data_IF_151234672197
#
_entry.id   IF_151234672197
#
_cell.length_a   1.000
_cell.length_b   1.000
_cell.length_c   1.000
_cell.angle_alpha   90.00
_cell.angle_beta   90.00
_cell.angle_gamma   90.00
#
_symmetry.space_group_name_H-M   'P 1'
#
loop_
_entity.id
_entity.type
_entity.pdbx_description
1 polymer ?
#
# COMPACT_ATOMS: atom_id res chain seq x y z
N UNK A 1 -4.40 -30.27 -9.76
CA UNK A 1 -4.33 -29.81 -8.79
C UNK A 1 -4.85 -28.21 -8.55
N UNK A 2 -5.01 -27.87 -9.98
CA UNK A 2 -5.89 -26.42 -10.04
C UNK A 2 -7.37 -26.68 -9.75
N UNK A 3 -7.92 -27.44 -10.35
CA UNK A 3 -9.30 -27.75 -9.84
C UNK A 3 -9.79 -27.67 -8.28
N UNK A 4 -8.92 -28.66 -7.93
CA UNK A 4 -8.87 -28.61 -6.12
C UNK A 4 -8.54 -27.52 -5.67
N UNK A 5 -7.50 -26.38 -5.62
CA UNK A 5 -7.09 -25.21 -5.45
C UNK A 5 -8.02 -24.05 -5.97
N UNK A 6 -8.95 -24.32 -7.00
CA UNK A 6 -9.99 -23.98 -7.33
C UNK A 6 -11.27 -23.37 -6.17
N UNK A 7 -11.45 -25.07 -5.95
CA UNK A 7 -12.70 -25.14 -5.10
C UNK A 7 -12.30 -24.64 -3.67
N UNK A 8 -11.52 -24.98 -3.23
CA UNK A 8 -10.30 -24.47 -1.80
C UNK A 8 -11.01 -23.06 -1.77
N UNK A 9 -10.32 -22.33 -2.57
CA UNK A 9 -10.70 -20.54 -2.65
C UNK A 9 -11.98 -20.25 -2.95
N UNK A 10 -12.63 -21.08 -3.64
CA UNK A 10 -13.75 -20.58 -3.81
C UNK A 10 -15.14 -20.64 -2.53
N UNK A 11 -14.67 -21.83 -1.92
CA UNK A 11 -15.50 -21.64 -0.71
C UNK A 11 -14.83 -21.21 0.46
N UNK A 12 -13.68 -20.77 0.85
CA UNK A 12 -13.51 -19.68 1.47
C UNK A 12 -13.53 -18.35 0.71
N UNK A 13 -13.71 -17.92 -0.39
CA UNK A 13 -14.36 -16.72 -0.69
C UNK A 13 -15.96 -16.34 -0.93
N UNK A 14 -16.56 -17.87 -0.82
CA UNK A 14 -17.99 -17.45 -0.89
C UNK A 14 -18.44 -17.10 0.53
N UNK A 15 -17.62 -17.50 1.81
CA UNK A 15 -17.99 -16.95 3.29
C UNK A 15 -18.13 -15.61 3.41
N UNK A 16 -17.27 -14.83 2.89
CA UNK A 16 -16.76 -13.60 2.68
C UNK A 16 -17.54 -12.84 1.77
N UNK A 17 -17.86 -13.13 0.55
CA UNK A 17 -18.26 -12.84 -0.51
C UNK A 17 -19.47 -12.59 -1.28
N UNK A 18 -20.51 -11.92 -1.52
CA UNK A 18 -21.76 -11.90 -1.71
C UNK A 18 -21.68 -11.65 -2.96
N UNK A 19 -21.12 -12.85 -3.86
CA UNK A 19 -20.70 -12.70 -5.50
C UNK A 19 -21.81 -13.87 -6.02
N UNK A 20 -22.30 -13.88 -7.10
CA UNK A 20 -23.36 -15.26 -7.82
C UNK A 20 -21.90 -16.38 -8.10
N UNK A 21 -22.49 -17.21 -8.20
CA UNK A 21 -22.07 -18.50 -8.65
C UNK A 21 -20.24 -18.85 -9.23
N UNK A 22 -21.08 -18.11 -10.42
CA UNK A 22 -20.89 -17.95 -12.10
C UNK A 22 -19.51 -16.68 -11.77
N UNK A 23 -19.80 -15.95 -11.35
CA UNK A 23 -18.61 -14.39 -10.96
C UNK A 23 -17.77 -15.09 -9.80
N UNK A 24 -17.58 -15.70 -9.05
CA UNK A 24 -17.06 -16.16 -7.82
C UNK A 24 -16.25 -16.94 -8.88
N UNK A 25 -16.47 -18.33 -9.31
CA UNK A 25 -15.83 -18.12 -10.13
C UNK A 25 -15.25 -18.16 -10.78
N UNK A 26 -15.00 -17.10 -11.63
CA UNK A 26 -14.25 -16.52 -12.51
C UNK A 26 -13.31 -15.62 -11.79
N UNK A 27 -13.45 -15.31 -10.62
CA UNK A 27 -12.41 -15.06 -9.79
C UNK A 27 -11.87 -15.49 -8.96
N UNK A 28 -12.08 -16.89 -8.58
CA UNK A 28 -10.96 -18.05 -8.42
C UNK A 28 -10.31 -18.57 -9.37
N UNK A 29 -10.59 -18.64 -10.88
CA UNK A 29 -9.91 -18.72 -11.82
C UNK A 29 -8.94 -18.02 -12.39
N UNK A 30 -9.37 -16.83 -11.84
CA UNK A 30 -8.46 -15.67 -12.11
C UNK A 30 -7.18 -15.39 -11.25
N UNK A 31 -7.61 -15.49 -10.20
CA UNK A 31 -6.78 -15.71 -8.66
C UNK A 31 -5.44 -16.99 -9.18
N UNK A 32 -6.17 -18.30 -9.21
CA UNK A 32 -5.19 -19.87 -9.50
C UNK A 32 -4.78 -19.43 -11.21
N UNK A 33 -5.53 -18.63 -12.19
CA UNK A 33 -4.52 -18.90 -13.01
C UNK A 33 -3.49 -17.28 -13.34
N UNK A 34 -3.06 -16.57 -12.30
CA UNK A 34 -2.37 -15.61 -12.60
C UNK A 34 -1.27 -16.16 -11.42
N UNK A 35 -1.95 -17.21 -10.12
CA UNK A 35 -0.87 -17.76 -9.81
C UNK A 35 -0.01 -18.58 -10.51
N UNK A 36 -0.47 -19.54 -11.02
CA UNK A 36 0.19 -20.79 -11.70
C UNK A 36 0.85 -19.95 -12.72
N UNK A 37 0.12 -18.94 -13.84
CA UNK A 37 0.98 -19.05 -15.41
C UNK A 37 1.95 -17.65 -15.30
N UNK A 38 2.17 -16.58 -13.94
CA UNK A 38 2.98 -15.58 -14.11
C UNK A 38 2.63 -14.48 -14.23
N UNK A 39 1.61 -14.54 -14.92
CA UNK A 39 0.93 -13.32 -16.09
C UNK A 39 -0.11 -12.57 -15.74
N UNK A 40 -0.74 -11.73 -16.32
CA UNK A 40 -2.31 -10.54 -15.93
C UNK A 40 -2.75 -10.53 -17.38
N UNK A 41 -1.94 -11.15 -18.34
CA UNK A 41 -2.82 -10.99 -19.52
C UNK A 41 -3.85 -12.25 -19.93
N UNK A 42 -5.05 -11.45 -20.30
CA UNK A 42 -6.66 -12.04 -20.02
C UNK A 42 -7.03 -13.61 -21.24
N UNK A 43 -5.95 -12.99 -22.21
CA UNK A 43 -5.98 -14.03 -23.33
C UNK A 43 -5.21 -15.69 -22.79
N UNK A 44 -3.83 -15.19 -22.37
CA UNK A 44 -3.45 -16.51 -21.29
C UNK A 44 -4.21 -16.76 -20.41
N UNK A 45 -4.59 -16.52 -19.49
CA UNK A 45 -5.56 -17.09 -18.47
C UNK A 45 -6.80 -17.54 -19.05
N UNK A 46 -7.60 -16.86 -20.25
CA UNK A 46 -8.45 -17.61 -20.71
C UNK A 46 -8.30 -19.51 -20.76
N UNK A 47 -7.30 -20.13 -21.44
CA UNK A 47 -6.78 -20.95 -21.28
C UNK A 47 -6.93 -22.04 -20.27
N UNK A 48 -6.31 -21.12 -19.22
CA UNK A 48 -6.94 -21.70 -17.36
C UNK A 48 -8.12 -22.25 -17.17
N UNK A 49 -9.25 -22.13 -17.63
CA UNK A 49 -10.49 -22.44 -17.71
C UNK A 49 -10.76 -24.03 -17.33
N UNK A 50 -11.08 -24.61 -16.14
CA UNK A 50 -11.79 -25.88 -16.37
C UNK A 50 -12.83 -25.92 -16.98
N UNK A 51 -13.06 -26.94 -17.86
CA UNK A 51 -13.77 -28.00 -18.70
C UNK A 51 -13.97 -27.55 -20.56
N UNK A 52 -14.74 -27.90 -20.89
CA UNK A 52 -14.51 -27.94 -22.62
C UNK A 52 -14.91 -26.64 -22.72
N UNK A 53 -15.70 -25.72 -22.65
CA UNK A 53 -15.54 -23.81 -23.15
C UNK A 53 -14.46 -23.61 -23.98
N UNK A 54 -14.90 -23.22 -25.12
CA UNK A 54 -13.58 -22.54 -25.90
C UNK A 54 -13.22 -21.57 -25.59
N UNK A 55 -11.86 -21.35 -25.44
CA UNK A 55 -10.87 -20.31 -25.20
C UNK A 55 -11.37 -18.81 -25.40
N UNK A 56 -11.98 -18.71 -26.73
CA UNK A 56 -12.83 -17.34 -26.92
C UNK A 56 -13.91 -16.96 -26.14
N UNK A 57 -14.90 -17.87 -25.63
CA UNK A 57 -15.55 -17.89 -24.58
C UNK A 57 -15.44 -17.76 -23.09
N UNK A 58 -14.21 -17.79 -23.01
CA UNK A 58 -13.92 -18.14 -21.01
C UNK A 58 -12.61 -16.45 -21.59
N UNK A 59 -12.17 -16.33 -22.49
CA UNK A 59 -11.48 -15.08 -22.72
C UNK A 59 -12.68 -13.82 -22.75
N UNK A 60 -13.77 -13.74 -23.19
CA UNK A 60 -15.05 -13.11 -23.12
C UNK A 60 -15.40 -13.10 -21.83
N UNK A 61 -15.71 -14.08 -20.84
CA UNK A 61 -16.41 -14.36 -19.67
C UNK A 61 -15.31 -13.58 -18.50
N UNK A 62 -13.96 -13.54 -18.71
CA UNK A 62 -13.07 -12.54 -18.19
C UNK A 62 -13.34 -11.58 -18.56
N UNK A 63 -13.37 -10.83 -19.65
CA UNK A 63 -13.80 -9.39 -20.28
C UNK A 63 -15.32 -9.27 -19.41
N UNK A 64 -16.54 -9.87 -19.62
CA UNK A 64 -17.16 -9.12 -19.01
C UNK A 64 -17.39 -9.30 -17.07
N UNK A 65 -16.32 -10.22 -16.65
CA UNK A 65 -16.04 -9.88 -15.34
C UNK A 65 -15.64 -8.58 -14.68
N UNK A 66 -14.87 -8.44 -15.83
CA UNK A 66 -13.73 -6.85 -15.41
C UNK A 66 -14.66 -5.69 -15.51
N UNK A 67 -15.44 -5.55 -16.25
CA UNK A 67 -16.37 -4.88 -16.90
C UNK A 67 -17.84 -4.65 -15.84
N UNK A 68 -18.27 -5.56 -15.91
CA UNK A 68 -19.34 -5.70 -14.82
C UNK A 68 -19.57 -6.12 -13.81
N UNK A 69 -18.66 -7.00 -12.99
CA UNK A 69 -18.52 -7.22 -11.43
C UNK A 69 -17.90 -6.04 -10.85
N UNK A 70 -18.99 -5.44 -9.91
CA UNK A 70 -18.30 -4.76 -8.72
C UNK A 70 -18.07 -5.79 -7.35
N UNK A 71 -16.75 -5.28 -7.24
CA UNK A 71 -16.19 -6.01 -6.13
C UNK A 71 -16.81 -5.38 -4.79
N UNK A 72 -16.73 -6.28 -3.76
CA UNK A 72 -16.53 -5.62 -2.42
C UNK A 72 -15.16 -5.50 -1.50
N UNK A 73 -14.63 -4.30 -1.84
CA UNK A 73 -13.24 -4.49 -1.31
C UNK A 73 -12.95 -4.45 0.13
N UNK A 74 -14.55 -4.37 0.83
CA UNK A 74 -13.95 -4.46 2.27
C UNK A 74 -14.68 -6.07 2.44
N UNK A 75 -14.85 -6.52 2.34
CA UNK A 75 -14.94 -8.03 1.92
C UNK A 75 -13.46 -8.81 1.57
N UNK A 76 -13.14 -7.93 0.09
CA UNK A 76 -12.10 -8.70 -0.26
C UNK A 76 -10.62 -8.24 1.07
N UNK A 77 -10.72 -7.04 1.64
CA UNK A 77 -9.48 -7.00 2.03
C UNK A 77 -9.53 -7.69 3.72
N UNK A 78 -10.56 -8.34 4.28
CA UNK A 78 -10.97 -9.84 4.86
C UNK A 78 -10.19 -10.91 4.52
N UNK A 79 -10.61 -11.25 3.15
CA UNK A 79 -9.93 -12.42 2.90
C UNK A 79 -8.65 -12.57 2.27
N UNK A 80 -8.22 -11.10 1.88
CA UNK A 80 -6.92 -11.20 1.94
C UNK A 80 -6.04 -11.30 3.27
N UNK A 81 -6.27 -10.92 4.57
CA UNK A 81 -5.74 -10.85 5.34
C UNK A 81 -5.87 -12.44 5.70
N UNK A 82 -6.89 -13.33 5.89
CA UNK A 82 -7.36 -14.70 5.88
C UNK A 82 -6.27 -16.00 4.55
N UNK A 83 -6.11 -14.93 3.91
CA UNK A 83 -5.36 -16.13 2.67
C UNK A 83 -3.86 -15.88 2.96
N UNK A 84 -3.77 -14.84 3.48
CA UNK A 84 -2.13 -14.17 3.70
C UNK A 84 -1.86 -14.63 5.36
N UNK A 85 -2.57 -15.14 6.01
CA UNK A 85 -2.42 -15.70 7.53
C UNK A 85 -1.85 -14.17 8.67
N UNK A 86 -2.12 -13.08 8.07
CA UNK A 86 -1.80 -11.84 8.36
C UNK A 86 -2.14 -11.84 9.93
N UNK A 87 -3.84 -12.66 10.61
CA UNK A 87 -3.46 -12.77 12.12
C UNK A 87 -4.23 -11.30 12.07
N UNK A 88 -4.66 -10.80 13.39
CA UNK A 88 -5.36 -9.67 13.59
C UNK A 88 -5.14 -8.31 13.95
N UNK A 89 -3.42 -7.90 13.77
CA UNK A 89 -3.01 -6.90 13.93
C UNK A 89 -1.88 -7.17 15.84
N UNK A 90 -2.10 -6.08 16.06
CA UNK A 90 -1.32 -4.86 15.32
C UNK A 90 -0.28 -5.01 14.04
N UNK A 91 -0.83 -4.34 13.00
CA UNK A 91 0.26 -4.55 11.76
C UNK A 91 1.07 -2.92 11.51
N UNK A 92 2.45 -3.31 10.82
CA UNK A 92 2.69 -2.22 10.34
C UNK A 92 2.89 -1.77 8.98
N UNK A 93 1.88 -0.75 8.89
CA UNK A 93 1.40 -0.20 7.63
C UNK A 93 2.40 0.66 6.86
N UNK A 94 2.45 0.23 5.69
CA UNK A 94 3.21 1.44 4.65
C UNK A 94 1.91 1.90 3.58
N UNK A 95 1.78 3.20 3.03
CA UNK A 95 1.13 3.79 2.87
C UNK A 95 2.39 4.41 1.62
N UNK A 96 2.31 3.99 0.40
CA UNK A 96 2.93 4.37 -0.66
C UNK A 96 2.34 4.34 -1.95
N UNK A 97 2.50 5.46 -3.02
CA UNK A 97 2.58 5.46 -4.44
C UNK A 97 2.80 4.94 -5.50
N UNK A 98 1.99 3.91 -6.36
CA UNK A 98 2.78 3.45 -7.66
C UNK A 98 1.89 4.09 -9.09
N UNK A 99 3.33 4.45 -10.07
CA UNK A 99 2.77 5.14 -11.28
C UNK A 99 3.35 4.44 -12.27
N UNK A 100 2.80 4.09 -13.69
CA UNK A 100 3.48 3.63 -14.89
C UNK A 100 2.29 4.13 -15.89
N UNK A 101 2.74 4.06 -17.15
CA UNK A 101 1.90 4.79 -17.86
C UNK A 101 1.39 3.42 -19.09
N UNK A 102 0.29 3.25 -19.40
CA UNK A 102 -0.81 2.22 -20.32
C UNK A 102 -0.70 2.78 -21.72
N UNK A 103 -0.04 2.61 -22.69
CA UNK A 103 -0.08 3.54 -23.67
C UNK A 103 0.40 5.52 -23.27
N UNK A 104 -0.94 6.12 -23.43
CA UNK A 104 -1.15 7.57 -23.15
C UNK A 104 -1.60 7.85 -22.18
N UNK A 105 -2.22 6.46 -21.10
CA UNK A 105 -3.04 6.92 -20.02
C UNK A 105 -1.77 6.69 -18.64
N UNK A 106 -2.08 7.69 -17.75
CA UNK A 106 -1.34 7.63 -16.37
C UNK A 106 -1.86 6.72 -15.46
N UNK A 107 -1.54 5.59 -15.13
CA UNK A 107 -2.07 4.74 -14.05
C UNK A 107 -1.53 5.08 -12.78
N UNK A 108 -1.90 5.64 -11.63
CA UNK A 108 -1.72 6.04 -10.50
C UNK A 108 -2.20 5.64 -9.64
N UNK A 109 -1.92 4.72 -8.73
CA UNK A 109 -2.22 3.65 -7.61
C UNK A 109 -1.64 4.64 -6.58
N UNK A 110 -2.66 5.00 -4.84
CA UNK A 110 -1.87 5.11 -4.06
C UNK A 110 -2.71 3.90 -3.12
N UNK A 111 -1.55 3.29 -2.29
CA UNK A 111 -1.66 2.09 -1.55
C UNK A 111 -1.31 1.49 -0.45
N UNK A 112 -2.52 0.75 0.54
CA UNK A 112 -2.02 0.86 2.10
C UNK A 112 -1.84 -0.86 2.06
N UNK A 113 -0.48 -1.25 2.26
CA UNK A 113 -0.33 -2.21 2.64
C UNK A 113 0.18 -3.00 4.18
N UNK A 114 0.20 -4.17 4.24
CA UNK A 114 0.72 -4.61 5.53
C UNK A 114 2.18 -5.51 5.20
N UNK A 115 3.32 -4.45 6.15
CA UNK A 115 4.11 -4.98 6.21
C UNK A 115 4.95 -6.15 6.67
N UNK A 116 5.05 -7.36 5.80
CA UNK A 116 5.70 -8.40 6.34
C UNK A 116 6.62 -8.99 5.62
N UNK A 117 7.70 -9.13 6.74
CA UNK A 117 9.02 -10.25 6.72
C UNK A 117 9.80 -9.79 5.06
N UNK A 118 10.01 -8.86 4.90
CA UNK A 118 10.48 -8.52 3.30
C UNK A 118 9.35 -8.22 1.46
N UNK A 119 8.25 -8.58 2.48
CA UNK A 119 7.40 -8.27 0.97
C UNK A 119 6.20 -7.04 1.68
N UNK A 120 4.94 -6.40 1.55
CA UNK A 120 4.24 -5.91 1.71
C UNK A 120 3.15 -6.55 1.23
N UNK A 121 1.90 -6.99 1.70
CA UNK A 121 0.49 -7.25 1.39
C UNK A 121 -0.42 -5.83 1.34
N UNK A 122 -0.87 -6.20 0.06
CA UNK A 122 -1.77 -4.84 -0.80
C UNK A 122 -3.14 -5.23 0.09
N UNK A 123 -3.53 -4.37 0.87
CA UNK A 123 -5.02 -4.62 1.78
C UNK A 123 -6.03 -3.32 1.31
N UNK A 124 -5.17 -2.23 0.87
CA UNK A 124 -6.67 -1.52 0.25
C UNK A 124 -5.95 -0.50 -0.80
N UNK A 125 -6.47 -0.16 -1.69
CA UNK A 125 -5.85 1.15 -2.49
C UNK A 125 -6.73 1.82 -3.22
N UNK A 126 -6.78 2.86 -4.02
CA UNK A 126 -7.53 3.61 -4.05
C UNK A 126 -6.82 4.34 -6.01
N UNK A 127 -7.41 3.96 -6.72
CA UNK A 127 -7.10 4.56 -8.45
C UNK A 127 -7.09 5.73 -8.68
N UNK A 128 -5.64 6.60 -8.77
CA UNK A 128 -6.41 8.08 -9.16
C UNK A 128 -6.29 8.25 -10.32
N UNK A 129 -7.13 9.03 -11.01
CA UNK A 129 -7.54 10.08 -12.08
C UNK A 129 -6.69 10.58 -12.79
N UNK A 130 -5.84 10.81 -11.65
CA UNK A 130 -4.69 11.65 -12.05
C UNK A 130 -2.89 11.67 -12.05
N UNK A 131 -2.47 12.06 -12.87
CA UNK A 131 -0.85 12.38 -12.31
C UNK A 131 -0.59 13.16 -11.09
N UNK A 132 0.47 12.78 -10.39
CA UNK A 132 1.16 13.63 -9.22
C UNK A 132 0.48 13.03 -8.05
N UNK A 133 1.05 13.52 -6.77
CA UNK A 133 0.63 13.29 -5.57
C UNK A 133 -0.72 13.38 -5.11
N UNK A 134 -1.09 12.13 -4.16
CA UNK A 134 -2.18 12.40 -3.35
C UNK A 134 -2.60 13.30 -2.64
N UNK A 135 -4.13 13.49 -2.51
CA UNK A 135 -3.99 14.82 -1.27
C UNK A 135 -4.41 14.26 -0.06
N UNK A 136 -4.19 15.39 1.00
CA UNK A 136 -4.89 14.38 2.42
C UNK A 136 -5.90 14.13 2.57
N UNK A 137 -6.82 14.29 1.24
CA UNK A 137 -8.31 13.84 1.77
C UNK A 137 -8.09 12.09 1.33
N UNK A 138 -8.30 11.93 0.12
CA UNK A 138 -7.53 10.66 -0.63
C UNK A 138 -6.79 9.68 0.32
N UNK A 139 -5.95 10.09 0.57
CA UNK A 139 -5.17 9.56 2.31
C UNK A 139 -5.82 9.53 3.46
N UNK A 140 -6.50 10.41 3.80
CA UNK A 140 -7.82 9.97 4.99
C UNK A 140 -8.88 9.18 4.63
N UNK A 141 -9.42 9.32 3.28
CA UNK A 141 -10.38 8.38 3.11
C UNK A 141 -10.13 7.03 2.62
N UNK A 142 -8.86 6.55 2.64
CA UNK A 142 -8.13 5.19 2.25
C UNK A 142 -7.99 4.77 3.64
N UNK A 143 -7.19 5.42 4.69
CA UNK A 143 -6.62 5.03 6.20
C UNK A 143 -8.31 4.88 6.88
N UNK A 144 -9.39 5.89 6.73
CA UNK A 144 -10.52 5.80 7.68
C UNK A 144 -11.28 3.89 6.85
N UNK A 145 -11.23 4.21 5.57
CA UNK A 145 -12.05 2.49 5.14
C UNK A 145 -11.23 1.61 6.28
N UNK A 146 -10.05 1.57 6.32
CA UNK A 146 -8.99 0.19 6.77
C UNK A 146 -9.75 0.43 8.08
N UNK A 147 -10.02 1.80 8.99
CA UNK A 147 -10.18 1.63 10.13
C UNK A 147 -11.41 1.05 10.63
N UNK A 148 -12.14 1.39 9.13
CA UNK A 148 -13.65 0.79 9.76
C UNK A 148 -13.86 -0.75 9.34
N UNK A 149 -13.08 -1.12 8.39
CA UNK A 149 -12.61 -2.58 8.28
C UNK A 149 -12.58 -3.48 9.85
N UNK A 150 -11.18 -2.97 10.30
CA UNK A 150 -10.04 -3.82 11.40
C UNK A 150 -9.86 -2.68 12.05
N UNK A 151 -10.09 -1.80 12.45
CA UNK A 151 -10.23 -0.71 13.60
C UNK A 151 -9.12 -0.27 13.46
N UNK A 152 -8.59 1.08 14.57
CA UNK A 152 -7.74 2.21 14.25
C UNK A 152 -6.43 1.40 15.43
N UNK A 153 -6.97 0.20 16.24
CA UNK A 153 -5.95 0.10 16.97
C UNK A 153 -5.33 -1.51 16.44
N UNK A 154 -5.57 -1.81 15.25
CA UNK A 154 -5.07 -2.69 14.59
C UNK A 154 -3.69 -2.47 13.77
N UNK A 155 -3.43 -0.56 13.97
CA UNK A 155 -2.51 -0.53 13.18
C UNK A 155 -0.80 -0.32 14.31
N UNK A 156 -0.02 -0.69 14.24
CA UNK A 156 1.24 -0.27 15.17
C UNK A 156 1.98 0.91 14.34
N UNK A 157 1.85 0.84 13.35
CA UNK A 157 2.37 2.45 12.74
C UNK A 157 2.15 2.16 11.08
N UNK A 158 2.26 3.86 10.84
CA UNK A 158 2.15 3.97 9.17
C UNK A 158 3.24 4.36 9.17
N UNK A 159 3.83 4.05 7.96
CA UNK A 159 4.90 4.41 7.06
C UNK A 159 4.64 5.03 6.32
N UNK A 160 5.33 6.15 5.97
CA UNK A 160 5.03 6.99 4.19
C UNK A 160 6.31 7.73 4.24
N UNK A 161 6.81 7.97 3.16
CA UNK A 161 8.03 8.49 2.36
C UNK A 161 7.36 10.04 2.06
N UNK A 162 8.26 11.19 1.90
CA UNK A 162 8.89 12.31 1.72
C UNK A 162 7.40 12.93 1.31
N UNK A 163 6.63 11.90 -0.02
CA UNK A 163 5.43 13.00 -0.68
C UNK A 163 4.30 12.86 0.22
N UNK A 164 3.81 12.07 1.43
CA UNK A 164 3.14 12.36 1.91
C UNK A 164 3.03 13.35 3.45
N UNK A 165 3.91 14.11 3.83
CA UNK A 165 4.62 15.02 4.84
C UNK A 165 3.46 16.08 4.49
N UNK A 166 2.64 16.60 5.41
CA UNK A 166 1.89 17.68 5.29
C UNK A 166 1.09 18.12 6.74
N UNK A 167 0.63 19.30 6.71
CA UNK A 167 -0.22 19.82 8.15
C UNK A 167 -1.06 18.81 8.19
N UNK A 168 -2.13 19.29 7.34
CA UNK A 168 -3.98 18.50 7.57
C UNK A 168 -3.74 17.11 7.24
N UNK A 169 -2.39 16.27 7.13
CA UNK A 169 -2.62 14.91 6.81
C UNK A 169 -1.92 14.54 8.26
N UNK A 170 -0.83 15.00 8.84
CA UNK A 170 -0.65 14.67 10.04
C UNK A 170 -1.16 15.35 11.34
N UNK A 171 -2.11 16.14 11.05
CA UNK A 171 -3.10 16.42 11.99
C UNK A 171 -4.49 15.52 11.97
N UNK A 172 -4.79 15.18 11.20
CA UNK A 172 -5.28 14.12 10.71
C UNK A 172 -5.31 12.25 11.22
N UNK A 173 -3.65 12.76 11.71
CA UNK A 173 -3.51 10.77 11.64
C UNK A 173 -3.32 11.44 13.70
N UNK A 174 -2.70 12.31 14.11
CA UNK A 174 -2.59 12.85 15.51
C UNK A 174 -4.13 12.90 16.16
N UNK A 175 -5.49 13.17 15.28
CA UNK A 175 -6.79 13.59 15.76
C UNK A 175 -7.46 11.80 16.19
N UNK A 176 -6.59 11.14 15.26
CA UNK A 176 -7.62 9.61 14.98
C UNK A 176 -6.16 8.64 16.16
N UNK A 177 -5.51 9.08 16.74
CA UNK A 177 -4.53 8.68 17.53
C UNK A 177 -3.69 7.42 16.59
N UNK A 178 -3.42 7.71 15.84
CA UNK A 178 -2.53 6.69 14.53
C UNK A 178 -1.03 6.77 14.59
N UNK A 179 -0.16 5.71 15.12
CA UNK A 179 1.13 5.73 15.36
C UNK A 179 1.79 6.28 13.82
N UNK A 180 2.42 7.37 13.92
CA UNK A 180 2.85 7.04 12.24
C UNK A 180 4.14 7.41 12.06
N UNK A 181 5.11 7.00 11.08
CA UNK A 181 6.25 7.49 11.09
C UNK A 181 6.54 7.65 9.80
N UNK A 182 7.32 9.41 9.66
CA UNK A 182 6.93 10.32 7.95
C UNK A 182 7.99 10.56 7.80
N UNK A 183 9.02 9.97 6.56
CA UNK A 183 10.10 10.66 6.16
C UNK A 183 9.93 12.00 6.03
N UNK A 184 10.54 13.22 6.06
CA UNK A 184 10.64 14.28 5.78
C UNK A 184 11.98 14.77 4.97
N UNK A 185 11.92 16.03 4.25
CA UNK A 185 12.69 16.51 3.54
C UNK A 185 14.13 16.92 4.76
N UNK A 186 14.83 17.51 4.23
CA UNK A 186 16.16 17.64 5.15
C UNK A 186 16.21 19.65 5.56
N UNK A 187 16.02 19.80 4.10
CA UNK A 187 14.89 21.39 4.05
C UNK A 187 13.53 22.32 4.96
N UNK A 188 13.35 21.23 5.40
CA UNK A 188 11.90 21.34 6.08
C UNK A 188 12.29 22.05 7.04
N UNK A 189 11.48 23.56 7.88
CA UNK A 189 11.82 23.99 8.68
C UNK A 189 10.86 23.11 10.25
N UNK A 190 11.34 23.59 11.36
CA UNK A 190 11.47 22.40 12.56
C UNK A 190 11.19 24.02 13.74
N UNK A 191 10.42 23.91 14.60
CA UNK A 191 10.35 24.84 15.88
C UNK A 191 10.73 23.49 16.74
N UNK A 192 11.44 23.69 18.00
CA UNK A 192 12.28 22.72 18.74
C UNK A 192 10.75 23.19 19.88
N UNK A 193 11.42 22.22 20.88
CA UNK A 193 10.88 22.80 22.47
C UNK A 193 11.07 23.95 23.13
N UNK A 194 12.40 24.02 22.91
CA UNK A 194 13.00 25.68 23.25
C UNK A 194 13.13 26.78 22.46
N UNK A 195 11.91 26.71 21.18
CA UNK A 195 11.38 27.90 20.92
C UNK A 195 12.62 28.21 19.30
N UNK A 196 13.55 27.07 19.76
CA UNK A 196 14.13 27.60 18.36
C UNK A 196 13.70 27.54 16.93
N UNK A 197 14.23 28.23 15.83
CA UNK A 197 13.82 27.54 14.41
C UNK A 197 14.71 27.36 13.77
N UNK A 198 14.96 26.31 13.09
CA UNK A 198 15.96 25.86 12.33
C UNK A 198 15.11 25.10 11.25
N UNK A 199 15.87 24.96 10.18
CA UNK A 199 16.33 23.63 9.10
C UNK A 199 16.43 22.47 9.79
N UNK A 200 15.97 21.41 9.37
CA UNK A 200 16.09 19.69 10.17
C UNK A 200 17.77 19.21 9.71
N UNK A 201 18.38 19.40 8.51
CA UNK A 201 19.38 19.25 8.46
C UNK A 201 20.50 19.74 8.65
N UNK A 202 20.75 20.88 9.47
CA UNK A 202 21.25 22.09 10.61
C UNK A 202 21.16 20.70 11.99
N UNK A 203 20.25 20.17 12.17
CA UNK A 203 20.16 19.64 13.49
C UNK A 203 20.89 18.73 13.49
N UNK A 204 21.33 17.80 12.39
CA UNK A 204 22.14 16.31 11.89
C UNK A 204 23.35 16.72 11.12
N UNK A 205 23.91 18.24 11.06
CA UNK A 205 25.11 17.74 10.11
C UNK A 205 26.42 17.22 10.67
N UNK A 206 26.67 17.15 12.06
CA UNK A 206 27.64 16.43 12.67
C UNK A 206 27.55 14.87 12.61
N UNK A 207 26.39 14.54 12.18
CA UNK A 207 26.07 13.08 11.94
C UNK A 207 26.85 12.05 11.19
N UNK A 208 27.80 11.24 11.93
CA UNK A 208 29.03 10.38 10.61
C UNK A 208 27.85 9.94 9.88
N UNK A 209 28.66 8.77 8.76
CA UNK A 209 28.02 7.95 8.29
C UNK A 209 27.45 6.44 9.46
N UNK A 210 26.52 5.93 8.97
CA UNK A 210 25.73 5.09 9.84
C UNK A 210 25.53 5.48 11.63
N UNK A 211 25.78 6.80 11.60
CA UNK A 211 25.44 7.07 12.68
C UNK A 211 23.68 7.28 13.17
N UNK A 212 23.22 7.26 14.39
CA UNK A 212 21.83 7.89 14.40
C UNK A 212 21.65 9.00 15.30
N UNK A 213 20.68 9.67 15.51
CA UNK A 213 20.51 10.30 16.33
C UNK A 213 19.02 10.63 16.61
N UNK A 214 18.80 10.90 17.88
CA UNK A 214 17.49 10.95 18.11
C UNK A 214 16.74 12.37 18.87
N UNK A 215 15.89 12.75 19.08
CA UNK A 215 15.78 14.03 19.47
C UNK A 215 13.73 13.41 20.17
N UNK A 216 14.03 13.86 21.65
CA UNK A 216 12.60 12.64 22.05
C UNK A 216 11.83 14.39 22.56
N UNK A 217 12.21 15.36 22.83
CA UNK A 217 11.32 16.84 22.85
C UNK A 217 10.26 16.74 21.99
N UNK A 218 9.42 17.59 21.76
CA UNK A 218 8.75 17.89 20.69
C UNK A 218 9.05 18.86 19.78
N UNK A 219 8.55 18.50 18.70
CA UNK A 219 8.43 19.87 18.25
C UNK A 219 7.72 19.74 16.92
N UNK A 220 7.84 21.33 16.32
CA UNK A 220 6.61 21.40 15.35
C UNK A 220 7.11 21.38 14.04
N UNK A 221 6.42 21.08 12.69
CA UNK A 221 7.18 21.13 11.54
C UNK A 221 6.59 22.06 10.89
N UNK A 222 7.15 22.98 9.96
CA UNK A 222 6.45 24.38 9.57
C UNK A 222 6.83 25.42 9.79
N UNK A 223 6.34 26.86 9.19
CA UNK A 223 7.06 28.19 9.54
C UNK A 223 6.12 29.05 9.95
N UNK A 224 4.71 28.80 9.92
CA UNK A 224 3.55 29.65 10.33
C UNK A 224 2.45 28.84 10.78
N UNK A 225 1.88 30.01 11.57
CA UNK A 225 0.69 29.52 12.58
C UNK A 225 -0.22 28.74 11.54
N UNK A 226 -0.57 29.05 10.63
CA UNK A 226 -1.45 28.36 9.10
C UNK A 226 -1.07 26.43 9.20
N UNK A 227 0.40 26.58 8.92
CA UNK A 227 1.05 25.44 8.83
C UNK A 227 1.77 24.30 9.82
N UNK A 228 1.86 24.77 10.84
CA UNK A 228 1.96 23.64 11.56
C UNK A 228 1.68 22.47 11.73
N UNK A 229 2.46 21.52 11.98
CA UNK A 229 1.95 19.88 12.24
C UNK A 229 1.76 19.68 13.97
N UNK A 230 0.89 18.90 14.10
CA UNK A 230 1.29 18.49 15.26
C UNK A 230 2.03 18.40 15.94
N UNK A 231 2.69 18.33 17.39
CA UNK A 231 3.64 17.73 17.79
C UNK A 231 4.70 16.52 17.47
N UNK A 232 5.81 16.49 17.23
CA UNK A 232 6.81 15.24 16.70
C UNK A 232 7.69 15.27 17.20
N UNK A 233 8.33 13.91 17.23
CA UNK A 233 9.47 13.61 17.53
C UNK A 233 10.85 13.21 16.63
N UNK A 234 11.64 13.55 16.47
CA UNK A 234 12.47 13.73 15.15
C UNK A 234 13.63 12.18 15.49
N UNK A 235 13.89 11.74 14.33
CA UNK A 235 14.86 10.69 14.47
C UNK A 235 15.92 10.70 13.15
N UNK A 236 17.15 10.64 13.10
CA UNK A 236 18.16 10.76 11.97
C UNK A 236 18.89 9.65 12.14
N UNK A 237 19.01 9.29 10.71
CA UNK A 237 20.43 8.62 10.52
C UNK A 237 20.87 8.82 8.95
N UNK A 238 22.33 9.00 8.94
CA UNK A 238 23.36 8.86 7.82
C UNK A 238 23.50 7.79 7.39
N UNK A 239 22.71 7.70 6.04
CA UNK A 239 23.07 6.33 5.30
C UNK A 239 24.39 5.98 4.97
N UNK A 240 25.20 4.88 4.50
CA UNK A 240 25.75 4.57 3.75
C UNK A 240 26.94 5.47 2.73
N UNK A 241 25.35 5.95 1.82
CA UNK A 241 25.83 7.03 0.75
C UNK A 241 26.40 8.23 0.84
N UNK A 242 25.87 8.43 2.10
CA UNK A 242 25.73 9.59 2.81
C UNK A 242 24.43 10.30 2.88
N UNK A 243 23.58 9.97 2.32
CA UNK A 243 22.38 10.74 2.52
C UNK A 243 21.94 11.10 4.17
N UNK A 244 21.13 12.17 3.86
CA UNK A 244 20.65 12.15 5.69
C UNK A 244 18.84 11.81 5.42
N UNK A 245 18.91 10.33 6.53
CA UNK A 245 17.82 10.11 6.14
C UNK A 245 16.75 10.81 7.88
N UNK A 246 16.29 11.17 7.48
CA UNK A 246 15.11 11.76 8.81
C UNK A 246 13.62 11.28 9.16
N UNK A 247 12.90 11.39 10.10
CA UNK A 247 11.56 10.79 10.33
C UNK A 247 11.15 11.84 11.16
N UNK A 248 10.02 12.07 10.76
CA UNK A 248 9.10 12.38 12.31
C UNK A 248 8.22 11.32 12.50
N UNK A 249 7.96 11.35 13.79
CA UNK A 249 6.82 10.04 14.36
C UNK A 249 6.19 10.80 15.74
N UNK A 250 5.29 10.47 16.08
CA UNK A 250 4.53 10.51 16.91
C UNK A 250 4.36 9.07 18.22
N UNK A 251 5.77 8.29 17.95
CA UNK A 251 6.20 7.12 18.75
C UNK A 251 7.53 7.65 19.47
N UNK A 252 7.86 6.46 19.83
CA UNK A 252 9.39 6.48 20.27
C UNK A 252 10.21 6.85 18.95
N UNK A 253 11.14 7.49 19.01
CA UNK A 253 12.45 7.71 17.68
C UNK A 253 12.82 6.92 17.62
N UNK A 254 13.63 5.89 18.45
CA UNK A 254 14.24 4.51 18.30
C UNK A 254 13.67 3.66 17.44
N UNK A 255 12.58 3.44 17.85
CA UNK A 255 11.65 2.28 17.56
C UNK A 255 11.44 2.19 15.80
N UNK A 256 10.66 4.37 15.74
CA UNK A 256 10.37 4.82 14.21
C UNK A 256 11.25 4.40 13.62
N UNK A 257 12.69 4.61 13.67
CA UNK A 257 13.87 4.76 12.84
C UNK A 257 13.74 3.45 12.49
N UNK A 258 13.96 2.01 13.28
CA UNK A 258 14.03 0.87 12.84
C UNK A 258 12.91 0.23 12.03
N UNK A 259 11.69 1.13 12.38
CA UNK A 259 10.44 0.70 11.90
C UNK A 259 10.22 1.19 10.30
N UNK A 260 10.72 2.47 10.04
CA UNK A 260 10.65 2.93 8.69
C UNK A 260 12.47 2.26 7.87
N UNK A 261 12.74 1.14 8.17
CA UNK A 261 13.93 0.46 7.37
C UNK A 261 12.75 -0.32 6.71
N UNK A 262 11.85 -0.74 6.79
CA UNK A 262 11.22 -2.04 6.39
C UNK A 262 10.18 -1.47 5.35
N UNK A 263 10.07 -0.10 5.35
CA UNK A 263 9.32 0.83 4.24
C UNK A 263 9.78 0.11 2.69
N UNK A 264 10.83 -0.20 2.30
CA UNK A 264 11.41 -1.07 1.02
C UNK A 264 10.50 -2.18 0.54
N UNK A 265 9.66 -3.00 1.34
CA UNK A 265 8.84 -3.67 1.43
C UNK A 265 8.01 -3.60 0.71
N UNK A 266 6.75 -2.24 0.69
CA UNK A 266 6.10 -2.10 -0.49
C UNK A 266 7.01 -1.20 -1.74
N UNK A 267 8.08 -1.44 -2.05
CA UNK A 267 8.78 -1.48 -3.62
C UNK A 267 8.82 -2.62 -3.62
N UNK A 268 9.26 -3.12 -3.10
CA UNK A 268 9.43 -4.76 -3.31
C UNK A 268 7.94 -5.25 -3.75
N UNK A 269 6.85 -4.97 -3.23
CA UNK A 269 5.86 -5.35 -3.94
C UNK A 269 5.20 -4.84 -5.16
N UNK A 270 6.00 -3.71 -5.23
CA UNK A 270 5.66 -2.87 -6.73
C UNK A 270 6.38 -3.80 -7.54
N UNK A 271 7.72 -3.91 -8.03
CA UNK A 271 8.25 -4.08 -8.26
C UNK A 271 7.89 -6.26 -8.62
N UNK A 272 7.55 -6.49 -8.04
CA UNK A 272 6.75 -7.67 -7.81
C UNK A 272 5.70 -7.60 -9.22
N UNK A 273 4.47 -6.86 -8.58
CA UNK A 273 3.59 -6.38 -9.35
C UNK A 273 3.39 -5.91 -10.96
N UNK A 274 4.76 -5.14 -10.88
CA UNK A 274 5.00 -4.51 -12.51
C UNK A 274 5.83 -5.18 -13.48
N UNK A 275 6.94 -5.89 -12.90
CA UNK A 275 8.14 -6.13 -13.88
C UNK A 275 8.56 -7.51 -13.60
N UNK A 276 8.93 -7.56 -12.05
CA UNK A 276 9.75 -8.56 -11.51
C UNK A 276 9.29 -10.08 -11.38
N UNK A 277 7.81 -10.17 -11.58
CA UNK A 277 6.55 -11.01 -11.79
C UNK A 277 5.18 -11.30 -12.31
N UNK A 278 4.43 -10.36 -12.36
CA UNK A 278 3.15 -10.50 -13.07
C UNK A 278 3.27 -9.63 -14.29
N UNK A 279 3.78 -8.84 -14.73
CA UNK A 279 4.37 -7.53 -15.18
C UNK A 279 2.45 -7.20 -15.93
N UNK A 280 2.23 -6.66 -15.08
CA UNK A 280 1.17 -5.46 -14.35
C UNK A 280 0.94 -4.85 -15.90
N UNK A 281 2.39 -4.28 -16.53
CA UNK A 281 2.29 -2.94 -17.32
C UNK A 281 2.31 -4.51 -18.88
N UNK A 282 2.08 -4.90 -19.07
CA UNK A 282 1.49 -6.07 -19.84
C UNK A 282 0.07 -6.28 -19.94
N UNK A 283 -1.27 -5.60 -19.06
CA UNK A 283 -2.20 -5.30 -18.99
C UNK A 283 -2.78 -4.65 -19.95
N UNK A 284 -3.84 -5.26 -20.95
CA UNK A 284 -4.25 -4.67 -22.18
C UNK A 284 -5.69 -3.28 -21.13
N UNK A 285 -5.90 -3.38 -19.81
CA UNK A 285 -6.47 -3.02 -19.28
C UNK A 285 -6.13 -1.65 -18.93
N UNK A 286 -7.06 -0.72 -19.83
CA UNK A 286 -6.72 0.88 -19.48
C UNK A 286 -7.97 1.73 -18.72
N UNK A 287 -8.60 1.20 -17.97
CA UNK A 287 -9.57 1.52 -17.02
C UNK A 287 -9.32 1.63 -15.88
N UNK A 288 -9.07 2.67 -14.57
CA UNK A 288 -8.42 2.35 -13.02
C UNK A 288 -9.35 1.64 -12.28
N UNK A 289 -10.56 1.27 -12.63
CA UNK A 289 -11.42 0.42 -12.17
C UNK A 289 -11.25 -0.47 -12.38
N UNK A 290 -10.92 -1.35 -13.40
CA UNK A 290 -10.50 -2.44 -14.12
C UNK A 290 -8.70 -3.00 -13.41
N UNK A 291 -7.84 -1.58 -13.32
CA UNK A 291 -6.83 -2.33 -13.15
C UNK A 291 -7.03 -2.61 -11.69
N UNK A 292 -7.63 -1.78 -10.88
CA UNK A 292 -8.20 -2.00 -9.17
C UNK A 292 -8.65 -3.51 -8.88
N UNK A 293 -9.63 -4.06 -10.04
CA UNK A 293 -9.70 -5.19 -9.95
C UNK A 293 -8.89 -6.06 -10.12
N UNK A 294 -8.13 -5.67 -10.66
CA UNK A 294 -6.34 -6.92 -11.08
C UNK A 294 -5.16 -6.81 -9.93
N UNK A 295 -5.86 -5.70 -9.17
CA UNK A 295 -4.85 -5.13 -8.00
C UNK A 295 -5.36 -6.44 -7.02
N UNK A 296 -6.67 -6.81 -6.86
CA UNK A 296 -7.59 -7.53 -5.95
C UNK A 296 -6.96 -9.32 -6.15
N UNK A 297 -6.80 -9.44 -7.46
CA UNK A 297 -6.65 -10.70 -8.18
C UNK A 297 -5.19 -11.06 -7.46
N UNK A 298 -4.09 -9.73 -7.33
CA UNK A 298 -2.78 -9.86 -7.14
C UNK A 298 -2.50 -9.84 -5.80
N UNK A 299 -3.73 -9.25 -4.69
CA UNK A 299 -3.21 -9.43 -3.27
C UNK A 299 -3.68 -10.46 -2.70
N UNK A 300 -4.66 -10.74 -3.43
CA UNK A 300 -4.94 -12.50 -2.47
C UNK A 300 -3.75 -13.44 -2.71
N UNK A 301 -2.87 -13.06 -3.85
CA UNK A 301 -1.91 -14.58 -3.87
C UNK A 301 -0.33 -13.79 -3.55
N UNK A 302 -0.37 -12.55 -2.62
CA UNK A 302 0.93 -11.98 -2.31
C UNK A 302 2.02 -13.17 -1.66
N UNK A 303 1.33 -14.02 -1.05
CA UNK A 303 2.47 -14.90 -0.43
C UNK A 303 2.96 -15.95 -0.94
N UNK A 304 2.27 -15.94 -2.43
CA UNK A 304 2.95 -17.19 -3.07
C UNK A 304 4.35 -16.51 -4.21
N UNK A 305 4.87 -15.00 -3.95
CA UNK A 305 5.94 -14.20 -4.36
C UNK A 305 7.41 -14.81 -3.88
#
# INVERSE_FOLDING_TARGET
MTTTLINALRDSLASEMALRKSRLESLCVLIVGVLVSRTVNLSHLAGGFPGTAEIASNYRRLQRFFEQVRLDYTALARVIVQLTGLGQGPWLLALDRTNWKLGRRDVNILMLAVLRDGIAVPILWTAMDRAGNSTSDQRSALLSRFCAIFGAASIAGLIADREFVGTAWMTYLAKHDIPFILRIKKDFHVRLADGRHCKIGSLFQKLAKGGRRYLRDDATLGLTAKGQSPAVKLAATRLASGELLVVATNTEPRTALAHYKRRWEIETLFAAVKSRGFNLEDTHLVHPERIAKLLAVLGAITESW
#
